data_IF_830418525853
#
_entry.id   IF_830418525853
#
_cell.length_a   1.000
_cell.length_b   1.000
_cell.length_c   1.000
_cell.angle_alpha   90.00
_cell.angle_beta   90.00
_cell.angle_gamma   90.00
#
_symmetry.space_group_name_H-M   'P 1'
#
loop_
_entity.id
_entity.type
_entity.pdbx_description
1 polymer ?
#
# COMPACT_ATOMS: atom_id res chain seq x y z
N UNK A 1 9.42 2.56 97.55
CA UNK A 1 7.83 1.75 98.25
C UNK A 1 7.07 1.11 97.69
N UNK A 2 6.94 0.24 97.07
CA UNK A 2 5.66 -0.59 96.38
C UNK A 2 5.53 -0.69 94.69
N UNK A 3 5.24 -1.69 94.78
CA UNK A 3 5.71 -2.52 92.98
C UNK A 3 4.17 -2.07 92.30
N UNK A 4 4.96 -2.50 90.93
CA UNK A 4 3.79 -2.33 89.64
C UNK A 4 2.78 -3.61 90.13
N UNK A 5 1.76 -3.32 89.46
CA UNK A 5 1.22 -3.78 88.01
C UNK A 5 0.47 -3.66 87.33
N UNK A 6 0.43 -3.68 85.66
CA UNK A 6 -0.29 -4.77 85.32
C UNK A 6 -0.67 -4.80 83.48
N UNK A 7 -0.62 -6.26 83.03
CA UNK A 7 -0.45 -6.52 81.46
C UNK A 7 -1.54 -5.68 80.71
N UNK A 8 -1.58 -6.63 79.42
CA UNK A 8 -2.04 -6.87 77.84
C UNK A 8 -3.03 -5.64 77.33
N UNK A 9 -2.59 -5.83 76.19
CA UNK A 9 -2.62 -6.07 74.76
C UNK A 9 -3.57 -4.90 73.81
N UNK A 10 -3.46 -5.40 72.39
CA UNK A 10 -4.13 -4.30 71.06
C UNK A 10 -3.57 -2.85 71.17
N UNK A 11 -3.31 -2.12 69.69
CA UNK A 11 -3.65 -2.78 68.74
C UNK A 11 -2.47 -2.50 67.66
N UNK A 12 -2.25 -2.80 67.28
CA UNK A 12 -1.07 -2.86 65.96
C UNK A 12 -1.46 -2.04 64.74
N UNK A 13 -1.48 -0.89 64.50
CA UNK A 13 -1.90 0.16 63.47
C UNK A 13 -0.82 0.24 62.50
N UNK A 14 -0.53 -1.08 61.73
CA UNK A 14 0.59 -1.29 60.77
C UNK A 14 -0.07 -0.40 59.32
N UNK A 15 0.40 0.65 59.02
CA UNK A 15 0.13 2.03 57.97
C UNK A 15 0.74 0.75 56.83
N UNK A 16 0.13 0.65 56.34
CA UNK A 16 0.31 -0.37 55.07
C UNK A 16 0.72 0.78 54.40
N UNK A 17 1.39 1.52 53.30
CA UNK A 17 1.32 2.15 52.11
C UNK A 17 1.17 1.19 50.92
N UNK A 18 0.01 0.49 50.65
CA UNK A 18 0.53 -0.12 49.45
C UNK A 18 0.48 0.90 48.38
N UNK A 19 1.18 1.63 48.18
CA UNK A 19 1.68 2.17 46.65
C UNK A 19 2.46 0.75 45.62
N UNK A 20 1.04 -0.32 45.35
CA UNK A 20 1.71 -1.25 44.49
C UNK A 20 0.98 -0.94 43.30
N UNK A 21 1.78 -0.59 42.02
CA UNK A 21 1.15 -0.30 40.99
C UNK A 21 0.40 -1.00 40.46
N UNK A 22 -0.59 -1.41 39.55
CA UNK A 22 -1.42 -2.00 38.54
C UNK A 22 -1.40 -1.13 37.68
N UNK A 23 -0.03 -1.06 36.78
CA UNK A 23 -0.08 -1.02 35.52
C UNK A 23 -0.52 -2.18 35.01
N UNK A 24 -1.93 -2.05 35.29
CA UNK A 24 -2.77 -2.96 34.39
C UNK A 24 -2.18 -3.39 32.88
N UNK A 25 -1.92 -4.08 32.31
CA UNK A 25 -1.33 -4.42 31.01
C UNK A 25 -2.89 -4.49 30.45
N UNK A 26 -2.80 -3.29 30.00
CA UNK A 26 -4.09 -3.11 28.88
C UNK A 26 -3.99 -3.40 27.90
N UNK A 27 -4.79 -4.80 27.69
CA UNK A 27 -4.92 -5.69 26.71
C UNK A 27 -4.96 -4.77 25.20
N UNK A 28 -4.07 -5.28 24.36
CA UNK A 28 -4.08 -4.37 23.00
C UNK A 28 -5.75 -4.69 22.45
N UNK A 29 -5.91 -3.63 22.43
CA UNK A 29 -7.37 -3.95 21.26
C UNK A 29 -7.13 -4.69 19.77
N UNK A 30 -7.84 -5.09 19.11
CA UNK A 30 -7.59 -5.83 18.08
C UNK A 30 -6.92 -5.25 16.94
N UNK A 31 -7.74 -3.78 16.91
CA UNK A 31 -7.64 -2.21 16.01
C UNK A 31 -6.16 -1.66 16.27
N UNK A 32 -5.85 -1.68 17.18
CA UNK A 32 -4.19 -1.21 17.85
C UNK A 32 -3.12 -2.20 17.36
N UNK A 33 -3.77 -3.35 17.80
CA UNK A 33 -3.07 -5.10 17.20
C UNK A 33 -2.51 -5.00 15.30
N UNK A 34 -3.73 -4.89 14.89
CA UNK A 34 -3.66 -4.57 13.57
C UNK A 34 -3.48 -3.63 12.89
N UNK A 35 -2.83 -2.35 13.15
CA UNK A 35 -2.83 -1.03 12.94
C UNK A 35 -1.31 -1.20 13.20
N UNK A 36 -0.62 -2.01 14.07
CA UNK A 36 0.99 -2.21 14.19
C UNK A 36 1.39 -3.33 13.62
N UNK A 37 0.41 -4.43 12.37
CA UNK A 37 1.05 -5.13 11.98
C UNK A 37 1.92 -5.10 10.83
N UNK A 38 3.03 -5.53 10.60
CA UNK A 38 3.91 -5.66 9.46
C UNK A 38 3.05 -5.23 7.78
N UNK A 39 3.31 -4.53 7.34
CA UNK A 39 2.30 -4.16 6.02
C UNK A 39 0.92 -3.33 6.48
N UNK A 40 0.60 -2.83 7.24
CA UNK A 40 -0.26 -1.80 7.90
C UNK A 40 -0.56 -0.72 8.45
N UNK A 41 1.24 -0.15 7.83
CA UNK A 41 1.77 1.07 8.54
C UNK A 41 0.89 2.34 7.52
N UNK A 42 -0.59 1.93 6.34
CA UNK A 42 -1.23 3.09 6.17
C UNK A 42 -1.98 3.59 7.17
N UNK A 43 -2.86 2.32 7.87
CA UNK A 43 -4.01 2.42 8.42
C UNK A 43 -4.06 3.55 9.08
N UNK A 44 -4.83 3.84 9.58
CA UNK A 44 -5.16 4.95 11.25
C UNK A 44 -5.60 3.75 11.85
N UNK A 45 -6.17 4.14 13.28
CA UNK A 45 -7.06 3.58 14.25
C UNK A 45 -7.99 4.49 14.62
N UNK A 46 -9.33 3.42 13.79
CA UNK A 46 -10.70 3.80 13.76
C UNK A 46 -11.35 3.87 15.49
N UNK A 47 -11.93 5.30 15.54
CA UNK A 47 -13.03 5.14 17.41
C UNK A 47 -13.93 4.23 16.96
N UNK A 48 -13.57 3.02 18.38
CA UNK A 48 -14.83 2.60 18.56
C UNK A 48 -16.33 3.01 18.35
N UNK A 49 -16.21 4.06 18.76
CA UNK A 49 -17.90 4.60 18.80
C UNK A 49 -18.31 4.92 17.18
N UNK A 50 -17.04 5.39 16.45
CA UNK A 50 -17.91 5.74 15.13
C UNK A 50 -18.25 3.70 14.54
N UNK A 51 -17.26 3.22 15.08
CA UNK A 51 -18.01 1.69 14.30
C UNK A 51 -18.65 1.15 14.79
N UNK A 52 -19.94 1.47 16.11
CA UNK A 52 -20.64 1.01 16.93
C UNK A 52 -22.06 1.63 16.40
N UNK A 53 -21.65 2.39 15.82
CA UNK A 53 -22.75 3.14 15.30
C UNK A 53 -23.15 2.57 13.60
N UNK A 54 -24.05 1.85 13.90
CA UNK A 54 -24.60 1.16 12.58
C UNK A 54 -24.53 1.90 11.19
N UNK A 55 -25.10 3.17 11.23
CA UNK A 55 -25.67 3.99 10.17
C UNK A 55 -24.11 4.34 9.61
N UNK A 56 -22.93 4.13 10.10
CA UNK A 56 -21.72 4.56 9.51
C UNK A 56 -21.05 2.52 8.31
N UNK A 57 -21.62 1.46 9.07
CA UNK A 57 -21.66 0.62 8.68
C UNK A 57 -21.92 0.00 7.39
N UNK A 58 -23.58 1.00 7.26
CA UNK A 58 -24.86 0.54 5.93
C UNK A 58 -23.81 -0.28 5.35
N UNK A 59 -24.86 -1.59 4.54
CA UNK A 59 -24.04 -2.22 3.45
C UNK A 59 -23.25 -2.81 3.28
N UNK A 60 -22.25 -3.08 4.31
CA UNK A 60 -21.16 -3.47 4.40
C UNK A 60 -21.33 -5.42 4.80
N UNK A 61 -22.55 -5.53 5.33
CA UNK A 61 -22.95 -6.43 5.37
C UNK A 61 -23.58 -7.42 4.66
N UNK A 62 -23.62 -7.14 3.16
CA UNK A 62 -24.10 -7.50 2.13
C UNK A 62 -22.29 -8.11 1.30
N UNK A 63 -21.23 -7.34 1.68
CA UNK A 63 -20.51 -7.35 1.02
C UNK A 63 -19.27 -8.31 1.74
N UNK A 64 -18.92 -9.05 3.06
CA UNK A 64 -18.64 -9.45 4.21
C UNK A 64 -18.99 -10.44 4.81
N UNK A 65 -18.97 -11.89 4.30
CA UNK A 65 -19.23 -12.97 5.15
C UNK A 65 -18.78 -12.89 6.24
N UNK A 66 -19.71 -13.69 7.38
CA UNK A 66 -19.48 -13.79 8.74
C UNK A 66 -19.66 -12.45 9.03
N UNK A 67 -20.38 -11.40 8.89
CA UNK A 67 -20.00 -9.62 9.34
C UNK A 67 -20.44 -9.96 10.64
N UNK A 68 -21.35 -10.56 11.38
CA UNK A 68 -21.58 -10.29 12.57
C UNK A 68 -20.11 -10.84 13.24
N UNK A 69 -19.57 -11.99 13.28
CA UNK A 69 -18.55 -12.35 13.71
C UNK A 69 -17.28 -11.68 13.45
N UNK A 70 -16.68 -11.08 12.64
CA UNK A 70 -15.92 -10.26 11.83
C UNK A 70 -16.07 -8.91 12.64
N UNK A 71 -17.51 -8.41 12.88
CA UNK A 71 -17.56 -7.22 13.80
C UNK A 71 -17.28 -7.42 15.20
N UNK A 72 -17.52 -8.77 15.90
CA UNK A 72 -17.31 -8.97 17.29
C UNK A 72 -15.78 -8.56 17.26
N UNK A 73 -14.80 -9.66 16.67
CA UNK A 73 -13.69 -9.92 16.85
C UNK A 73 -12.65 -8.09 16.46
N UNK A 74 -13.95 -7.27 15.70
CA UNK A 74 -12.58 -6.07 15.30
C UNK A 74 -12.93 -5.08 16.98
N UNK A 75 -14.46 -5.29 17.65
CA UNK A 75 -14.62 -4.86 19.09
C UNK A 75 -13.98 -5.68 20.26
N UNK A 76 -13.33 -6.82 19.82
CA UNK A 76 -12.71 -7.70 21.32
C UNK A 76 -14.19 -7.91 22.00
N UNK A 77 -15.33 -8.09 20.94
CA UNK A 77 -16.61 -8.66 21.94
C UNK A 77 -16.49 -9.53 22.07
N UNK A 78 -16.31 -10.52 23.36
CA UNK A 78 -16.48 -12.13 23.71
C UNK A 78 -17.66 -12.05 23.96
N UNK A 79 -18.75 -13.47 22.80
CA UNK A 79 -19.99 -14.04 23.19
C UNK A 79 -19.61 -15.28 23.58
N UNK A 80 -20.00 -15.09 25.16
CA UNK A 80 -19.58 -16.07 25.69
C UNK A 80 -20.20 -18.00 25.45
N UNK A 81 -21.25 -18.07 24.47
CA UNK A 81 -21.88 -19.01 23.59
C UNK A 81 -21.37 -19.23 22.61
N UNK A 82 -20.48 -18.34 22.00
CA UNK A 82 -19.77 -19.31 20.74
C UNK A 82 -19.31 -20.55 20.49
N UNK A 83 -20.54 -21.17 19.79
CA UNK A 83 -20.21 -22.39 19.21
C UNK A 83 -19.60 -22.60 17.92
N UNK A 84 -18.57 -21.32 17.54
CA UNK A 84 -18.04 -21.39 16.55
C UNK A 84 -17.01 -22.68 16.37
N UNK A 85 -16.79 -23.37 15.04
CA UNK A 85 -15.73 -24.47 14.87
C UNK A 85 -14.50 -24.06 14.41
N UNK A 86 -13.78 -24.95 14.63
CA UNK A 86 -12.26 -24.29 14.98
C UNK A 86 -12.00 -23.92 13.41
N UNK A 87 -12.54 -24.71 12.47
CA UNK A 87 -11.95 -24.71 11.25
C UNK A 87 -12.48 -23.11 10.49
N UNK A 88 -13.52 -22.60 10.98
CA UNK A 88 -14.14 -21.36 10.64
C UNK A 88 -13.39 -19.71 10.98
N UNK A 89 -12.86 -20.28 12.20
CA UNK A 89 -12.02 -19.30 12.89
C UNK A 89 -11.12 -18.26 11.92
N UNK A 90 -10.09 -18.64 11.18
CA UNK A 90 -9.44 -18.26 9.83
C UNK A 90 -10.24 -18.01 9.01
N UNK A 91 -11.22 -18.02 8.33
CA UNK A 91 -12.53 -17.07 7.52
C UNK A 91 -12.69 -15.98 8.23
N UNK A 92 -13.08 -16.27 9.59
CA UNK A 92 -13.55 -14.85 9.83
C UNK A 92 -12.64 -13.81 10.98
N UNK A 93 -11.30 -14.08 11.03
CA UNK A 93 -10.08 -13.47 10.91
C UNK A 93 -9.79 -13.15 9.65
N UNK A 94 -9.93 -13.52 8.07
CA UNK A 94 -9.90 -13.05 6.98
C UNK A 94 -10.74 -12.16 6.72
N UNK A 95 -12.37 -12.49 7.06
CA UNK A 95 -13.40 -11.21 7.46
C UNK A 95 -13.27 -9.86 8.10
N UNK A 96 -13.02 -9.99 9.28
CA UNK A 96 -12.01 -8.83 10.31
C UNK A 96 -11.33 -8.22 9.23
N UNK A 97 -10.80 -9.04 9.14
CA UNK A 97 -9.09 -7.26 7.95
C UNK A 97 -10.20 -6.71 6.92
N UNK A 98 -11.15 -7.55 6.15
CA UNK A 98 -11.69 -7.18 4.94
C UNK A 98 -12.79 -6.15 5.44
N UNK A 99 -13.47 -6.45 6.34
CA UNK A 99 -13.95 -5.25 7.13
C UNK A 99 -13.88 -4.09 7.56
N UNK A 100 -12.73 -3.98 8.20
CA UNK A 100 -11.76 -3.03 9.10
C UNK A 100 -11.37 -2.31 7.87
N UNK A 101 -10.81 -2.67 6.80
CA UNK A 101 -10.43 -2.00 5.79
C UNK A 101 -11.30 -1.05 5.23
N UNK A 102 -12.57 -1.88 5.05
CA UNK A 102 -14.00 -1.27 4.36
C UNK A 102 -14.63 -0.10 4.97
N UNK A 103 -14.56 -0.31 6.53
CA UNK A 103 -14.95 0.57 7.90
C UNK A 103 -13.71 1.63 7.43
N UNK A 104 -12.34 1.22 7.39
CA UNK A 104 -11.13 2.58 7.57
C UNK A 104 -11.60 3.34 6.27
N UNK A 105 -11.67 2.92 4.98
CA UNK A 105 -12.33 3.98 3.51
C UNK A 105 -13.11 4.65 4.18
N UNK A 106 -14.26 4.81 4.75
CA UNK A 106 -14.98 5.50 5.22
C UNK A 106 -14.76 6.37 5.96
N UNK A 107 -14.17 6.03 7.27
CA UNK A 107 -13.86 6.53 8.37
C UNK A 107 -12.66 8.15 8.05
N UNK A 108 -11.86 7.64 6.97
CA UNK A 108 -10.83 8.75 6.49
C UNK A 108 -11.20 9.91 5.56
N UNK A 109 -12.08 9.31 5.37
CA UNK A 109 -13.50 10.74 4.81
C UNK A 109 -14.05 11.61 6.05
N UNK A 110 -13.91 11.34 7.23
CA UNK A 110 -14.12 12.30 7.99
C UNK A 110 -13.49 13.23 8.75
N UNK A 111 -13.89 13.98 9.76
CA UNK A 111 -12.96 15.26 10.15
C UNK A 111 -12.01 14.31 10.86
N UNK A 112 -12.39 13.39 11.85
CA UNK A 112 -11.76 12.81 12.96
C UNK A 112 -10.52 11.45 12.27
N UNK A 113 -10.74 10.73 11.08
CA UNK A 113 -10.39 10.13 10.08
C UNK A 113 -9.14 10.82 9.03
N UNK A 114 -9.77 12.21 9.50
CA UNK A 114 -9.12 13.16 7.77
C UNK A 114 -7.75 14.21 9.21
N UNK A 115 -8.19 14.32 10.15
CA UNK A 115 -7.06 14.42 11.18
C UNK A 115 -5.91 13.38 11.89
N UNK A 116 -6.34 12.48 12.07
CA UNK A 116 -5.42 10.87 12.02
C UNK A 116 -4.62 10.57 10.90
N UNK A 117 -4.79 10.63 9.46
CA UNK A 117 -4.55 10.77 8.43
C UNK A 117 -3.14 11.67 8.37
N UNK A 118 -3.34 13.18 8.82
CA UNK A 118 -3.01 14.05 9.16
C UNK A 118 -1.32 14.22 9.53
N UNK A 119 -1.32 13.29 10.71
CA UNK A 119 -0.88 12.80 11.54
C UNK A 119 0.74 12.39 10.87
N UNK A 120 0.08 11.56 10.16
CA UNK A 120 0.82 10.07 9.88
C UNK A 120 1.31 10.84 8.03
N UNK A 121 0.70 11.64 7.54
CA UNK A 121 1.47 12.62 6.64
C UNK A 121 2.21 13.75 6.97
N UNK A 122 1.94 14.33 8.16
CA UNK A 122 3.45 15.29 8.33
C UNK A 122 4.46 14.58 8.72
N UNK A 123 4.41 12.91 9.53
CA UNK A 123 5.67 12.09 9.84
C UNK A 123 5.91 11.07 8.58
N UNK A 124 5.47 11.69 7.61
CA UNK A 124 6.13 11.18 6.52
C UNK A 124 5.86 9.19 6.36
N UNK A 125 5.14 8.96 6.81
CA UNK A 125 4.75 7.29 7.20
C UNK A 125 3.96 6.52 5.67
N UNK A 126 3.39 7.77 4.93
CA UNK A 126 3.26 7.13 3.71
C UNK A 126 4.19 7.23 2.79
N UNK A 127 5.31 7.72 2.88
CA UNK A 127 6.42 7.74 2.00
C UNK A 127 6.54 9.20 1.29
N UNK A 128 7.31 8.97 0.53
CA UNK A 128 7.88 10.66 -0.62
C UNK A 128 7.12 10.00 -1.88
N UNK A 129 7.70 11.52 -2.59
CA UNK A 129 7.08 11.51 -3.90
C UNK A 129 8.66 10.81 -5.14
N UNK A 130 8.37 9.81 -6.03
CA UNK A 130 9.71 9.36 -6.42
C UNK A 130 10.20 10.06 -7.34
N UNK A 131 9.42 10.69 -7.66
CA UNK A 131 9.54 12.03 -9.21
C UNK A 131 11.04 12.69 -8.95
N UNK A 132 12.02 12.80 -9.03
CA UNK A 132 13.09 13.49 -8.31
C UNK A 132 13.14 14.44 -8.49
N UNK A 133 12.46 15.49 -9.43
CA UNK A 133 11.75 17.22 -8.83
C UNK A 133 11.36 17.39 -7.94
N UNK A 134 10.26 16.06 -7.30
CA UNK A 134 9.40 16.38 -5.88
C UNK A 134 9.77 16.07 -4.65
N UNK A 135 11.04 14.33 -4.92
CA UNK A 135 12.29 14.27 -3.83
C UNK A 135 12.97 15.32 -3.18
N UNK A 136 13.25 16.01 -4.50
CA UNK A 136 14.35 17.25 -3.91
C UNK A 136 13.39 17.99 -2.80
N UNK A 137 11.92 18.19 -3.18
CA UNK A 137 11.12 19.06 -2.05
C UNK A 137 10.92 18.28 -0.27
N UNK A 138 11.55 17.03 -0.60
CA UNK A 138 11.05 16.13 -0.14
C UNK A 138 9.10 15.49 0.04
N UNK A 139 8.78 15.66 -0.39
CA UNK A 139 7.16 16.11 -1.05
C UNK A 139 6.45 14.36 -0.68
N UNK A 140 5.86 14.62 0.81
CA UNK A 140 5.03 13.51 0.83
C UNK A 140 3.75 13.37 0.00
N UNK A 141 3.51 11.93 0.21
CA UNK A 141 2.36 11.47 -0.26
C UNK A 141 1.19 10.24 0.54
N UNK A 142 0.37 10.42 -0.02
CA UNK A 142 -1.20 9.97 0.31
C UNK A 142 -1.62 8.29 0.33
N UNK A 143 -1.87 7.48 0.26
CA UNK A 143 -2.54 6.33 0.18
C UNK A 143 -3.81 6.67 -0.45
N UNK A 144 -4.15 5.23 -2.34
CA UNK A 144 -4.81 5.41 -2.35
C UNK A 144 -4.99 4.55 -3.08
N UNK A 145 -6.88 4.45 -3.24
CA UNK A 145 -7.39 3.28 -4.45
C UNK A 145 -7.70 3.47 -5.61
N UNK A 146 -7.48 2.50 -6.35
CA UNK A 146 -7.89 2.72 -8.15
C UNK A 146 -9.44 2.14 -8.44
N UNK A 147 -9.59 1.71 -7.18
CA UNK A 147 -11.24 1.06 -6.99
C UNK A 147 -11.13 1.18 -5.99
N UNK A 148 -12.91 1.41 -5.55
CA UNK A 148 -13.55 1.38 -4.35
C UNK A 148 -14.50 -0.18 -4.52
N UNK A 149 -13.61 -0.88 -5.41
CA UNK A 149 -14.50 -2.73 -5.19
C UNK A 149 -13.18 -3.07 -4.92
N UNK A 150 -13.04 -4.08 -3.81
CA UNK A 150 -12.07 -4.80 -2.95
C UNK A 150 -11.84 -6.10 -4.24
N UNK A 151 -10.12 -6.41 -4.14
CA UNK A 151 -9.57 -7.29 -5.11
C UNK A 151 -8.91 -7.01 -6.58
N UNK A 152 -9.63 -5.30 -7.24
CA UNK A 152 -9.29 -4.92 -8.34
C UNK A 152 -7.70 -4.61 -8.32
N UNK A 153 -7.38 -3.79 -7.27
CA UNK A 153 -6.02 -3.63 -7.80
C UNK A 153 -5.74 -2.59 -5.72
N UNK A 154 -3.91 -3.01 -5.47
CA UNK A 154 -3.23 -2.73 -4.69
C UNK A 154 -3.27 -1.32 -4.45
N UNK A 155 -2.97 -0.85 -3.06
CA UNK A 155 -2.75 0.14 -2.55
C UNK A 155 -1.62 1.15 -3.22
N UNK A 156 -2.06 2.32 -3.61
CA UNK A 156 -0.89 3.21 -4.28
C UNK A 156 -0.42 4.24 -3.76
N UNK A 157 0.09 5.27 -3.99
CA UNK A 157 0.42 6.55 -3.12
C UNK A 157 0.37 7.80 -4.63
N UNK A 158 -0.66 8.90 -3.86
CA UNK A 158 -0.86 9.85 -4.33
C UNK A 158 0.34 10.99 -4.11
N UNK A 159 0.79 11.83 -4.79
CA UNK A 159 1.57 13.37 -4.89
C UNK A 159 0.64 14.29 -5.41
N UNK A 160 0.56 15.19 -3.91
CA UNK A 160 -0.43 16.39 -4.42
C UNK A 160 0.68 17.19 -5.45
N UNK A 161 1.85 17.63 -5.30
CA UNK A 161 2.78 18.39 -6.35
C UNK A 161 2.62 17.93 -7.96
N UNK A 162 3.33 16.32 -8.10
CA UNK A 162 3.33 16.16 -9.80
C UNK A 162 1.98 16.03 -10.00
N UNK A 163 0.55 15.76 -9.20
CA UNK A 163 -0.29 15.04 -9.20
C UNK A 163 -0.97 13.81 -9.87
N UNK A 164 0.25 12.92 -9.38
CA UNK A 164 0.63 11.36 -10.38
C UNK A 164 0.07 10.23 -9.26
N UNK A 165 -0.17 9.53 -9.54
CA UNK A 165 -0.15 7.95 -8.67
C UNK A 165 1.28 7.16 -8.89
N UNK A 166 1.72 6.33 -7.90
CA UNK A 166 2.83 5.55 -7.55
C UNK A 166 2.45 4.77 -6.98
N UNK A 167 3.43 4.10 -6.92
CA UNK A 167 3.77 2.47 -6.34
C UNK A 167 4.33 2.70 -5.10
N UNK A 168 3.90 2.75 -3.91
CA UNK A 168 4.48 2.72 -2.23
C UNK A 168 5.72 2.13 -2.54
N UNK A 169 6.87 2.35 -2.24
CA UNK A 169 8.48 1.89 -2.09
C UNK A 169 8.54 0.59 -1.36
N UNK A 170 7.76 0.46 -0.50
CA UNK A 170 7.72 -0.88 0.19
C UNK A 170 7.18 -1.87 -0.49
N UNK A 171 7.82 -2.96 -0.84
CA UNK A 171 7.03 -4.24 -1.38
C UNK A 171 5.77 -4.57 -0.74
N UNK A 172 5.93 -4.82 0.25
CA UNK A 172 5.00 -5.04 1.51
C UNK A 172 3.54 -4.60 1.46
N UNK A 173 3.24 -3.32 1.00
CA UNK A 173 2.50 -2.49 1.06
C UNK A 173 1.98 -3.00 -0.85
N UNK A 174 2.37 -3.80 -1.51
CA UNK A 174 1.98 -4.23 -2.95
C UNK A 174 0.50 -5.01 -2.55
N UNK A 175 0.44 -5.79 -1.42
CA UNK A 175 -0.61 -6.79 -1.48
C UNK A 175 -1.35 -6.07 -0.48
N UNK A 176 -1.34 -4.53 0.25
CA UNK A 176 -2.60 -3.82 0.62
C UNK A 176 -3.79 -3.57 -0.33
N UNK A 177 -5.03 -3.88 -0.05
CA UNK A 177 -5.85 -3.72 -0.97
C UNK A 177 -6.29 -2.14 -1.16
N UNK A 178 -6.56 -1.47 -2.21
CA UNK A 178 -6.39 -0.11 -2.25
C UNK A 178 -7.97 0.71 -2.30
N UNK A 179 -9.01 -0.49 -2.05
CA UNK A 179 -10.57 -0.25 -1.44
C UNK A 179 -10.61 0.22 -0.28
N UNK A 180 -9.04 -0.55 0.69
CA UNK A 180 -8.99 0.07 1.97
C UNK A 180 -8.89 1.83 2.36
N UNK A 181 -8.70 2.25 0.82
CA UNK A 181 -8.49 3.93 1.23
C UNK A 181 -9.17 4.82 0.38
N UNK A 182 -9.77 3.40 -0.53
CA UNK A 182 -11.00 4.56 -2.15
C UNK A 182 -10.27 5.63 -2.63
N UNK A 183 -11.10 6.13 -3.51
CA UNK A 183 -10.32 6.73 -4.89
C UNK A 183 -10.51 8.13 -4.77
N UNK A 184 -11.08 8.70 -3.63
CA UNK A 184 -11.88 9.91 -3.22
C UNK A 184 -10.50 10.69 -2.39
N UNK A 185 -10.39 9.60 -1.30
CA UNK A 185 -9.64 9.93 -0.07
C UNK A 185 -8.33 11.36 0.02
N UNK A 186 -7.35 11.34 -1.33
CA UNK A 186 -6.24 12.03 -1.45
C UNK A 186 -6.87 13.56 -1.47
N UNK A 187 -7.94 13.53 -2.63
CA UNK A 187 -8.94 14.77 -3.50
C UNK A 187 -9.27 15.17 -2.34
N UNK A 188 -10.36 15.00 -1.11
CA UNK A 188 -11.43 15.52 -0.04
C UNK A 188 -9.90 15.83 0.86
N UNK A 189 -9.30 14.91 1.35
CA UNK A 189 -7.92 15.79 2.32
C UNK A 189 -7.26 16.67 1.74
N UNK A 190 -6.72 17.05 0.29
CA UNK A 190 -6.29 18.28 -0.12
C UNK A 190 -7.20 19.38 -0.51
N UNK A 191 -8.51 19.33 -0.43
CA UNK A 191 -9.70 20.12 -0.36
C UNK A 191 -9.75 20.98 1.32
N UNK A 192 -9.86 19.65 1.94
CA UNK A 192 -9.77 20.05 3.01
C UNK A 192 -8.60 20.68 3.89
N UNK A 193 -7.52 20.42 3.14
CA UNK A 193 -6.25 21.03 3.95
C UNK A 193 -4.83 21.60 2.37
N UNK A 194 -5.99 22.84 1.86
CA UNK A 194 -5.22 23.47 0.93
C UNK A 194 -3.97 24.15 0.68
N UNK A 195 -3.25 24.28 2.33
CA UNK A 195 -2.24 24.54 2.73
C UNK A 195 -1.11 23.59 2.31
N UNK A 196 -1.57 22.46 2.53
CA UNK A 196 -0.12 21.08 2.42
C UNK A 196 -0.10 21.07 0.42
N UNK A 197 -0.63 21.80 -0.54
CA UNK A 197 -0.89 21.61 -1.41
C UNK A 197 0.30 22.99 -2.25
N UNK A 198 1.46 22.16 -3.20
CA UNK A 198 2.12 23.03 -3.30
C UNK A 198 1.86 23.49 -4.94
N UNK A 199 1.88 25.01 -5.32
CA UNK A 199 1.19 25.45 -5.92
C UNK A 199 1.69 25.44 -7.68
N UNK A 200 3.26 24.91 -7.29
CA UNK A 200 3.98 24.83 -9.09
C UNK A 200 3.31 23.43 -9.26
N UNK A 201 3.70 22.84 -10.02
CA UNK A 201 3.50 21.59 -11.05
C UNK A 201 5.23 21.73 -11.02
N UNK A 202 5.86 20.31 -11.37
CA UNK A 202 7.05 20.14 -11.67
C UNK A 202 7.09 20.47 -13.02
N UNK A 203 8.62 20.85 -13.32
CA UNK A 203 9.01 21.11 -14.88
C UNK A 203 9.10 19.37 -15.64
N UNK A 204 8.64 19.50 -16.95
CA UNK A 204 9.20 18.01 -17.47
C UNK A 204 10.51 18.02 -17.66
N UNK A 205 10.98 16.64 -17.71
CA UNK A 205 12.53 16.19 -17.84
C UNK A 205 12.72 16.53 -19.47
N UNK A 206 13.63 17.42 -19.36
CA UNK A 206 14.56 17.92 -21.12
C UNK A 206 15.70 17.16 -21.32
N UNK A 207 15.53 15.84 -22.58
CA UNK A 207 16.33 15.30 -22.53
C UNK A 207 17.61 15.87 -22.84
N UNK A 208 18.68 16.02 -22.94
CA UNK A 208 19.95 16.41 -23.61
C UNK A 208 21.42 15.39 -24.02
N UNK A 209 21.40 15.44 -25.53
CA UNK A 209 22.83 14.67 -25.41
C UNK A 209 24.28 15.83 -26.10
N UNK A 210 25.12 15.92 -25.48
CA UNK A 210 26.02 17.17 -25.83
C UNK A 210 25.85 18.70 -25.38
N UNK A 211 24.78 18.31 -24.65
CA UNK A 211 24.22 19.88 -24.18
C UNK A 211 22.51 20.00 -25.01
N UNK A 212 22.59 19.33 -26.39
CA UNK A 212 21.68 19.85 -26.73
C UNK A 212 20.01 19.11 -26.67
N UNK A 213 19.29 19.67 -26.87
CA UNK A 213 17.84 19.25 -26.78
C UNK A 213 17.51 18.30 -27.68
N UNK A 214 16.81 17.01 -27.48
CA UNK A 214 16.47 16.28 -28.11
C UNK A 214 15.26 16.83 -29.09
N UNK A 215 15.54 16.41 -30.48
CA UNK A 215 14.07 17.14 -31.06
C UNK A 215 13.12 16.31 -30.97
N UNK A 216 11.37 16.88 -30.82
CA UNK A 216 10.51 15.75 -31.36
C UNK A 216 10.34 14.66 -32.32
N UNK A 217 10.99 15.58 -33.14
CA UNK A 217 10.73 14.49 -34.48
C UNK A 217 11.70 13.18 -34.49
N UNK A 218 12.57 12.77 -33.56
CA UNK A 218 13.24 11.61 -33.65
C UNK A 218 13.07 10.71 -33.08
N UNK A 219 11.61 10.65 -32.49
CA UNK A 219 10.70 9.33 -32.24
C UNK A 219 10.53 8.97 -33.19
N UNK A 220 9.49 10.27 -33.90
CA UNK A 220 8.50 9.53 -35.18
C UNK A 220 9.33 9.33 -36.20
N UNK A 221 10.60 9.66 -36.65
CA UNK A 221 11.73 8.98 -37.47
C UNK A 221 11.92 8.30 -37.32
N UNK A 222 12.29 7.35 -36.04
CA UNK A 222 12.79 6.31 -35.78
C UNK A 222 11.63 5.29 -35.85
N UNK A 223 10.00 5.79 -35.61
CA UNK A 223 9.24 4.83 -35.44
C UNK A 223 8.93 4.37 -37.35
N UNK A 224 8.88 5.77 -38.26
CA UNK A 224 8.84 5.20 -39.42
C UNK A 224 10.12 4.50 -40.33
N UNK A 225 11.45 4.58 -39.27
CA UNK A 225 12.65 3.56 -39.95
C UNK A 225 12.27 2.41 -39.58
N UNK A 226 11.26 1.73 -38.17
CA UNK A 226 11.24 0.52 -37.84
C UNK A 226 10.18 0.09 -38.98
N UNK A 227 9.02 0.87 -39.16
CA UNK A 227 8.14 0.53 -40.17
C UNK A 227 8.38 -0.07 -41.49
N UNK A 228 9.51 0.91 -41.60
CA UNK A 228 10.06 0.62 -43.07
C UNK A 228 11.01 -0.45 -43.13
N UNK A 229 11.46 -0.82 -42.05
CA UNK A 229 12.41 -2.14 -42.24
C UNK A 229 11.80 -2.97 -41.62
N UNK A 230 10.67 -3.33 -41.13
CA UNK A 230 9.92 -4.18 -40.98
C UNK A 230 8.99 -4.76 -42.29
N UNK A 231 8.39 -3.72 -43.30
CA UNK A 231 7.79 -4.03 -44.09
C UNK A 231 9.27 -4.41 -45.57
N UNK A 232 10.30 -3.67 -45.17
CA UNK A 232 11.48 -4.71 -46.36
C UNK A 232 11.36 -5.99 -45.67
N UNK A 233 11.59 -6.43 -44.48
CA UNK A 233 11.83 -7.86 -44.22
C UNK A 233 10.79 -8.49 -44.70
N UNK A 234 9.50 -8.41 -44.46
CA UNK A 234 8.38 -8.98 -45.44
C UNK A 234 8.42 -8.76 -45.99
N UNK A 235 8.72 -8.12 -47.16
CA UNK A 235 8.77 -8.16 -48.85
C UNK A 235 9.78 -9.04 -48.97
N UNK A 236 11.13 -9.55 -48.38
CA UNK A 236 11.82 -10.56 -48.53
C UNK A 236 11.78 -11.79 -48.37
N UNK A 237 10.82 -11.94 -47.17
CA UNK A 237 10.37 -13.01 -46.85
C UNK A 237 9.35 -13.79 -48.01
N UNK A 238 8.30 -12.83 -48.49
CA UNK A 238 6.93 -13.01 -49.64
C UNK A 238 7.64 -12.99 -50.94
N UNK A 239 8.62 -12.17 -51.31
CA UNK A 239 9.31 -12.42 -52.38
C UNK A 239 10.76 -13.60 -52.83
N UNK A 240 10.65 -14.70 -51.88
CA UNK A 240 11.53 -15.62 -51.96
C UNK A 240 10.76 -16.95 -52.64
N UNK A 241 9.39 -17.14 -52.70
CA UNK A 241 8.68 -17.84 -53.67
C UNK A 241 8.16 -18.06 -54.83
N UNK A 242 9.23 -17.32 -55.86
CA UNK A 242 9.55 -17.20 -56.79
C UNK A 242 11.28 -16.98 -58.41
N UNK A 243 10.70 -18.24 -58.47
CA UNK A 243 11.76 -18.66 -59.88
C UNK A 243 13.06 -18.94 -59.34
N UNK A 244 13.68 -20.04 -59.49
CA UNK A 244 14.92 -20.51 -59.83
C UNK A 244 14.71 -21.69 -60.62
N UNK A 245 14.65 -21.47 -61.96
CA UNK A 245 14.73 -22.03 -63.10
C UNK A 245 16.05 -22.16 -63.64
N UNK A 246 17.06 -23.45 -63.83
CA UNK A 246 17.54 -24.28 -64.41
C UNK A 246 18.91 -23.61 -64.99
N UNK A 247 20.25 -23.56 -64.59
CA UNK A 247 21.34 -24.06 -65.39
C UNK A 247 22.56 -23.77 -63.98
N UNK A 248 22.74 -25.02 -63.62
CA UNK A 248 24.06 -25.75 -64.63
C UNK A 248 25.35 -25.94 -64.13
N UNK A 249 26.44 -26.45 -63.47
CA UNK A 249 27.67 -26.85 -63.52
C UNK A 249 27.98 -26.90 -62.09
N UNK A 250 28.45 -27.70 -61.08
CA UNK A 250 29.85 -27.88 -60.42
C UNK A 250 29.78 -27.49 -59.21
N UNK A 251 30.64 -28.54 -58.75
CA UNK A 251 30.46 -28.97 -57.04
C UNK A 251 31.31 -27.70 -56.26
N UNK A 252 31.49 -27.62 -54.83
CA UNK A 252 31.99 -27.27 -54.08
C UNK A 252 31.40 -27.48 -52.10
N UNK A 253 32.39 -28.06 -51.51
CA UNK A 253 31.70 -28.64 -50.52
C UNK A 253 31.68 -27.57 -49.26
N UNK A 254 30.66 -27.53 -48.11
CA UNK A 254 31.08 -27.69 -46.85
C UNK A 254 31.19 -26.58 -46.07
N UNK A 255 30.21 -25.51 -45.45
CA UNK A 255 30.70 -25.11 -43.93
C UNK A 255 28.76 -24.82 -43.37
N UNK A 256 28.08 -25.07 -42.24
CA UNK A 256 27.43 -24.49 -41.78
C UNK A 256 28.50 -23.35 -40.44
N UNK A 257 27.15 -22.05 -40.38
CA UNK A 257 27.92 -21.16 -39.70
C UNK A 257 26.97 -21.08 -38.23
N UNK A 258 28.16 -21.41 -37.33
CA UNK A 258 27.80 -21.37 -35.79
C UNK A 258 26.77 -20.62 -35.64
N UNK A 259 25.54 -20.78 -34.58
CA UNK A 259 25.16 -20.36 -33.62
C UNK A 259 26.15 -19.57 -32.54
N UNK A 260 26.52 -18.47 -32.53
CA UNK A 260 26.95 -17.79 -31.39
C UNK A 260 26.15 -17.04 -30.34
N UNK A 261 25.82 -17.61 -29.20
CA UNK A 261 25.34 -17.31 -28.04
C UNK A 261 25.81 -16.30 -27.17
N UNK A 262 25.16 -15.14 -27.29
CA UNK A 262 25.94 -13.81 -26.19
C UNK A 262 25.38 -13.94 -25.20
N UNK A 263 26.60 -14.34 -24.29
CA UNK A 263 26.77 -14.62 -23.07
C UNK A 263 27.09 -12.87 -22.08
N UNK A 264 25.67 -12.29 -21.43
CA UNK A 264 26.11 -11.41 -20.84
C UNK A 264 27.45 -11.59 -19.79
N UNK A 265 28.01 -10.45 -19.62
CA UNK A 265 28.76 -10.42 -18.52
C UNK A 265 28.71 -10.44 -17.09
N UNK A 266 29.17 -11.25 -16.59
CA UNK A 266 28.82 -11.01 -15.03
C UNK A 266 30.28 -10.63 -14.12
N UNK A 267 30.35 -9.48 -13.63
CA UNK A 267 30.68 -9.34 -12.43
C UNK A 267 32.31 -8.32 -12.76
N UNK A 268 32.62 -7.48 -11.82
CA UNK A 268 33.09 -7.22 -10.48
C UNK A 268 33.09 -6.37 -9.36
N UNK A 269 33.41 -6.71 -8.49
CA UNK A 269 33.52 -6.25 -7.19
C UNK A 269 32.60 -5.30 -6.61
#
# INVERSE_FOLDING_TARGET
MFNPPNEVSTDSDENYSEVSGSQLDEEITWIEWFCHLKGNEFFVEVDEDYIQDDFNLTGLSAQIPYYEYALNTILDFDDQDDQMLEDQQPLVETAAQMLYGLIHARFILTSRGMAAMLEKYNAYVYGTCPLVQCEGLNQAVLPIGMSDLLRQSPAKVFCPHCREVYFPASYRLECLDGAYFGTSFPHVFFMTYPQLVTPSVPAPFVPRIYGFKIHKSVKENLRKQREQNQKQITRWQTGGTGSAAAAGGEQAEGSQPRREEMLGPAGAA
#
